data_IF_663308125686
#
_entry.id   IF_663308125686
#
_cell.length_a   1.000
_cell.length_b   1.000
_cell.length_c   1.000
_cell.angle_alpha   90.00
_cell.angle_beta   90.00
_cell.angle_gamma   90.00
#
_symmetry.space_group_name_H-M   'P 1'
#
loop_
_entity.id
_entity.type
_entity.pdbx_description
1 polymer ?
#
# COMPACT_ATOMS: atom_id res chain seq x y z
N UNK A 1 -4.11 -19.00 -10.26
CA UNK A 1 -3.70 -19.80 -10.67
C UNK A 1 -2.86 -20.31 -9.39
N UNK A 2 -1.96 -19.64 -8.68
CA UNK A 2 -1.98 -20.47 -6.98
C UNK A 2 -2.47 -20.59 -6.38
N UNK A 3 -3.69 -20.27 -6.00
CA UNK A 3 -5.08 -20.57 -5.47
C UNK A 3 -5.43 -22.52 -5.77
N UNK A 4 -5.41 -22.23 -7.40
CA UNK A 4 -5.48 -23.80 -7.93
C UNK A 4 -4.71 -25.17 -7.61
N UNK A 5 -3.23 -24.47 -7.20
CA UNK A 5 -2.53 -25.57 -6.69
C UNK A 5 -2.26 -25.24 -5.36
N UNK A 6 -2.87 -24.61 -4.13
CA UNK A 6 -2.94 -24.86 -2.54
C UNK A 6 -1.50 -24.25 -2.74
N UNK A 7 -0.93 -23.05 -3.30
CA UNK A 7 0.41 -22.52 -2.83
C UNK A 7 0.42 -21.22 -2.50
N UNK A 8 0.92 -20.69 -1.43
CA UNK A 8 0.98 -19.81 -0.57
C UNK A 8 0.65 -18.64 -1.40
N UNK A 9 0.53 -17.04 -1.19
CA UNK A 9 0.76 -16.26 -1.94
C UNK A 9 1.03 -14.90 -0.94
N UNK A 10 2.17 -14.42 -1.31
CA UNK A 10 2.63 -13.19 -0.31
C UNK A 10 3.05 -12.26 -1.23
N UNK A 11 2.67 -10.71 -1.76
CA UNK A 11 3.21 -10.09 -2.93
C UNK A 11 4.23 -9.43 -2.50
N UNK A 12 5.53 -9.03 -3.06
CA UNK A 12 6.49 -8.80 -3.47
C UNK A 12 6.19 -7.13 -3.32
N UNK A 13 6.09 -6.30 -2.22
CA UNK A 13 5.42 -4.92 -2.23
C UNK A 13 5.78 -3.93 -1.08
N UNK A 14 7.26 -4.20 -0.89
CA UNK A 14 7.71 -3.33 0.04
C UNK A 14 7.34 -1.71 0.59
N UNK A 15 7.07 -1.25 -0.38
CA UNK A 15 6.89 0.10 -0.36
C UNK A 15 5.33 0.48 0.46
N UNK A 16 5.90 1.61 1.30
CA UNK A 16 4.24 2.10 1.23
C UNK A 16 3.95 3.11 -0.15
N UNK A 17 2.32 3.91 0.25
CA UNK A 17 1.76 4.49 -0.92
C UNK A 17 1.18 3.92 -2.08
N UNK A 18 0.84 4.09 -2.98
CA UNK A 18 -0.09 3.97 -3.89
C UNK A 18 0.11 2.46 -4.45
N UNK A 19 1.68 1.36 -4.93
CA UNK A 19 1.70 0.49 -4.87
C UNK A 19 1.58 -0.54 -3.97
N UNK A 20 1.61 -0.35 -2.91
CA UNK A 20 0.98 -0.52 -1.34
C UNK A 20 -0.77 -1.06 -1.18
N UNK A 21 -1.36 -0.46 -1.57
CA UNK A 21 -2.55 -0.33 -1.67
C UNK A 21 -3.27 -0.44 -2.39
N UNK A 22 -2.86 -0.77 -4.10
CA UNK A 22 -3.14 -1.66 -5.11
C UNK A 22 -2.80 -3.30 -5.14
N UNK A 23 -1.69 -3.31 -4.30
CA UNK A 23 -1.32 -4.68 -3.97
C UNK A 23 -2.09 -4.87 -2.87
N UNK A 24 -2.36 -4.32 -1.86
CA UNK A 24 -3.34 -4.81 -0.93
C UNK A 24 -4.43 -5.20 -0.64
N UNK A 25 -5.10 -4.26 -1.73
CA UNK A 25 -6.60 -4.23 -2.16
C UNK A 25 -6.89 -5.73 -2.64
N UNK A 26 -5.55 -6.05 -4.30
CA UNK A 26 -5.55 -7.05 -5.04
C UNK A 26 -5.56 -8.35 -3.66
N UNK A 27 -5.08 -8.40 -2.84
CA UNK A 27 -4.62 -9.08 -1.83
C UNK A 27 -5.93 -9.70 -0.89
N UNK A 28 -6.39 -8.91 -0.78
CA UNK A 28 -7.84 -8.38 0.08
C UNK A 28 -8.50 -9.67 -0.32
N UNK A 29 -8.65 -9.60 -1.41
CA UNK A 29 -9.65 -10.58 -2.28
C UNK A 29 -9.15 -12.33 -2.62
N UNK A 30 -7.63 -12.39 -2.19
CA UNK A 30 -6.76 -13.79 -2.00
C UNK A 30 -7.73 -14.71 -0.66
N UNK A 31 -9.12 -15.49 -0.85
CA UNK A 31 -8.95 -16.48 0.13
C UNK A 31 -8.51 -16.81 0.88
N UNK A 32 -6.62 -17.15 0.20
CA UNK A 32 -6.65 -18.10 1.03
C UNK A 32 -5.05 -17.34 1.12
N UNK A 33 -4.89 -15.70 1.65
CA UNK A 33 -4.12 -14.82 1.57
C UNK A 33 -3.89 -15.03 3.50
N UNK A 34 -3.35 -16.33 4.02
CA UNK A 34 -2.92 -16.19 5.55
C UNK A 34 -1.48 -15.78 5.77
N UNK A 35 -0.78 -14.91 4.76
CA UNK A 35 0.87 -14.25 4.99
C UNK A 35 0.17 -12.73 5.58
N UNK A 36 0.82 -11.70 6.33
CA UNK A 36 1.23 -10.42 6.00
C UNK A 36 1.68 -9.91 4.63
N UNK A 37 0.95 -9.02 4.42
CA UNK A 37 1.50 -8.16 2.80
C UNK A 37 2.48 -7.53 3.58
N UNK A 38 3.79 -7.49 2.29
CA UNK A 38 4.97 -6.89 3.16
C UNK A 38 4.61 -5.32 3.07
N UNK A 39 6.04 -5.34 4.23
CA UNK A 39 6.19 -4.06 4.33
C UNK A 39 7.85 -3.71 4.76
N UNK A 40 8.25 -3.12 4.10
CA UNK A 40 9.88 -2.14 4.79
C UNK A 40 10.09 -1.06 4.62
N UNK A 41 10.77 -0.21 5.73
CA UNK A 41 11.34 0.81 6.19
C UNK A 41 12.78 0.90 5.33
N UNK A 42 13.39 0.34 4.76
CA UNK A 42 14.56 -0.01 3.62
C UNK A 42 13.50 0.90 2.25
N UNK A 43 12.70 0.32 1.88
CA UNK A 43 12.41 0.84 0.85
C UNK A 43 11.26 1.41 0.59
N UNK A 44 10.64 2.30 1.47
CA UNK A 44 9.95 2.76 1.88
C UNK A 44 10.89 4.45 2.07
N UNK A 45 10.11 5.56 1.38
CA UNK A 45 10.79 7.00 1.95
C UNK A 45 10.26 7.36 2.94
N UNK A 46 10.75 8.93 3.43
CA UNK A 46 10.22 9.18 4.80
C UNK A 46 8.45 8.90 4.97
N UNK A 47 7.68 8.07 6.18
CA UNK A 47 6.51 7.78 6.00
C UNK A 47 6.01 9.12 5.93
N UNK A 48 6.13 10.49 6.75
CA UNK A 48 5.91 11.41 7.00
C UNK A 48 5.21 12.25 5.63
N UNK A 49 6.20 12.48 4.50
CA UNK A 49 6.45 12.58 3.20
C UNK A 49 5.21 11.76 2.26
N UNK A 50 5.00 10.30 2.87
CA UNK A 50 4.22 9.68 2.17
C UNK A 50 2.95 10.03 2.51
N UNK A 51 2.62 9.98 3.90
CA UNK A 51 1.84 10.67 4.55
C UNK A 51 0.46 11.78 4.07
N UNK A 52 1.59 12.94 3.94
CA UNK A 52 1.09 13.96 2.38
C UNK A 52 1.12 13.90 1.78
N UNK A 53 1.57 13.40 0.73
CA UNK A 53 1.38 12.54 -0.61
C UNK A 53 -0.26 12.00 -0.91
N UNK A 54 0.12 11.08 0.13
CA UNK A 54 -1.28 9.99 -0.30
C UNK A 54 -2.62 9.90 0.90
N UNK A 55 -2.28 10.52 1.93
CA UNK A 55 -3.11 10.96 3.41
C UNK A 55 -2.15 9.39 4.28
N UNK A 56 -2.82 9.22 5.09
CA UNK A 56 -2.97 8.48 6.68
C UNK A 56 -2.98 7.46 6.12
N UNK A 57 -3.70 6.87 5.52
CA UNK A 57 -4.11 5.52 5.01
C UNK A 57 -3.79 4.77 4.57
N UNK A 58 -2.67 4.81 4.15
CA UNK A 58 -1.77 4.52 3.28
C UNK A 58 -0.19 3.43 3.81
N UNK A 59 -0.04 4.38 5.05
CA UNK A 59 0.75 4.14 5.94
C UNK A 59 0.77 3.07 6.91
N UNK A 60 1.39 2.00 7.47
CA UNK A 60 1.69 1.17 9.00
C UNK A 60 0.95 2.11 9.86
N UNK A 61 -0.01 1.61 10.80
CA UNK A 61 -0.58 1.84 12.07
C UNK A 61 -0.98 0.10 12.62
N UNK A 62 0.18 0.67 13.89
CA UNK A 62 0.09 -0.54 14.85
C UNK A 62 0.53 -1.36 14.39
N UNK A 63 1.20 -1.81 13.39
CA UNK A 63 1.55 -2.91 12.46
C UNK A 63 0.35 -3.61 11.10
N UNK A 64 -0.58 -2.57 10.99
CA UNK A 64 -1.38 -2.91 10.26
C UNK A 64 -2.07 -1.88 9.26
N UNK A 65 -2.15 -2.59 7.82
CA UNK A 65 -2.74 -1.24 7.02
C UNK A 65 -4.13 -1.51 6.97
N UNK A 66 -5.02 -0.40 6.67
CA UNK A 66 -6.61 -0.84 6.92
C UNK A 66 -7.00 -0.24 5.19
N UNK A 67 -8.05 -0.96 4.61
CA UNK A 67 -8.52 -0.27 3.57
C UNK A 67 -9.52 0.40 3.68
N UNK A 68 -9.83 1.33 3.33
CA UNK A 68 -11.29 2.29 3.53
C UNK A 68 -12.08 2.05 2.45
N UNK A 69 -13.03 2.76 2.45
CA UNK A 69 -14.11 2.22 1.59
C UNK A 69 -14.31 3.11 0.47
N UNK A 70 -13.27 4.05 0.36
CA UNK A 70 -13.12 5.38 -0.62
C UNK A 70 -13.46 5.00 -2.08
N UNK A 71 -14.03 5.44 -2.91
CA UNK A 71 -13.54 4.69 -4.29
C UNK A 71 -12.29 4.11 -4.72
N UNK A 72 -12.40 3.65 -5.85
CA UNK A 72 -11.08 3.08 -6.43
C UNK A 72 -9.89 2.83 -5.88
N UNK A 73 -8.63 3.54 -5.81
CA UNK A 73 -7.53 2.95 -4.75
C UNK A 73 -7.77 3.89 -3.27
N UNK A 74 -9.14 4.37 -3.16
CA UNK A 74 -9.38 5.09 -1.54
C UNK A 74 -8.11 6.35 -1.28
N UNK A 75 -7.05 6.70 -2.40
CA UNK A 75 -6.66 7.64 -2.03
C UNK A 75 -6.58 9.38 -2.91
N UNK A 76 -6.57 10.09 -1.99
CA UNK A 76 -6.79 11.19 -2.63
C UNK A 76 -5.03 12.03 -3.05
N UNK A 77 -4.42 12.25 -4.17
CA UNK A 77 -3.16 12.78 -4.41
C UNK A 77 -3.24 14.27 -3.88
N UNK A 78 -2.26 14.61 -2.99
CA UNK A 78 -2.27 16.78 -2.56
C UNK A 78 -1.15 17.14 -3.62
N UNK A 79 -1.88 17.55 -5.01
CA UNK A 79 -1.09 18.00 -6.20
C UNK A 79 -0.34 19.02 -5.38
N UNK A 80 0.07 19.65 -4.69
CA UNK A 80 0.62 20.72 -3.80
C UNK A 80 1.91 19.38 -3.58
N UNK A 81 1.76 18.96 -2.68
CA UNK A 81 2.82 18.00 -2.27
C UNK A 81 3.62 17.15 -3.71
N UNK A 82 3.05 17.05 -4.84
CA UNK A 82 3.16 16.32 -6.11
C UNK A 82 4.44 17.77 -6.73
N UNK A 83 3.83 18.76 -6.47
CA UNK A 83 4.45 19.90 -7.24
C UNK A 83 5.88 20.32 -6.53
N UNK A 84 5.54 19.71 -4.99
CA UNK A 84 7.30 20.23 -4.29
C UNK A 84 7.81 19.04 -4.53
N UNK A 85 7.52 17.74 -4.63
CA UNK A 85 8.17 16.49 -4.84
C UNK A 85 9.33 16.64 -6.04
N UNK A 86 8.33 17.43 -7.14
CA UNK A 86 8.56 17.37 -8.21
C UNK A 86 9.67 18.05 -9.20
N UNK A 87 9.76 19.31 -8.20
CA UNK A 87 10.84 20.24 -8.96
C UNK A 87 12.05 19.62 -8.67
N UNK A 88 12.96 19.06 -9.86
CA UNK A 88 13.84 18.94 -9.59
C UNK A 88 14.75 20.30 -10.14
#
# INVERSE_FOLDING_TARGET
MSETYNKPIMPHSPQAGINSIASIQTYSTITNATRPHEFSTEFTGPLDEIAELYGEDVIPKNGQILLNDKPGLGIEINEKIVDKLSKI
#
